data_IF_818953075196
#
_entry.id   IF_818953075196
#
_cell.length_a   1.000
_cell.length_b   1.000
_cell.length_c   1.000
_cell.angle_alpha   90.00
_cell.angle_beta   90.00
_cell.angle_gamma   90.00
#
_symmetry.space_group_name_H-M   'P 1'
#
loop_
_entity.id
_entity.type
_entity.pdbx_description
1 polymer ?
#
# COMPACT_ATOMS: atom_id res chain seq x y z
N UNK A 1 13.70 6.11 5.16
CA UNK A 1 12.61 5.22 4.16
C UNK A 1 12.93 3.81 4.14
N UNK A 2 11.93 2.90 4.85
CA UNK A 2 12.30 1.26 4.48
C UNK A 2 10.71 0.58 3.90
N UNK A 3 11.32 -0.51 2.97
CA UNK A 3 9.91 -1.09 2.19
C UNK A 3 9.78 -2.38 2.56
N UNK A 4 8.61 -2.88 3.69
CA UNK A 4 8.62 -3.76 4.35
C UNK A 4 7.99 -4.96 3.87
N UNK A 5 7.97 -6.21 3.29
CA UNK A 5 6.92 -6.91 2.49
C UNK A 5 6.65 -8.08 3.57
N UNK A 6 4.88 -7.97 3.78
CA UNK A 6 5.10 -9.50 4.28
C UNK A 6 3.85 -10.02 3.70
N UNK A 7 3.75 -11.45 4.11
CA UNK A 7 2.75 -11.96 3.49
C UNK A 7 1.46 -12.25 4.90
N UNK A 8 0.48 -11.92 4.27
CA UNK A 8 -0.45 -11.89 5.14
C UNK A 8 -1.28 -13.27 6.02
N UNK A 9 -1.98 -13.44 7.03
CA UNK A 9 -2.57 -14.83 7.05
C UNK A 9 -3.48 -15.37 6.10
N UNK A 10 -4.29 -14.11 5.13
CA UNK A 10 -4.56 -14.67 4.17
C UNK A 10 -3.94 -14.92 2.95
N UNK A 11 -2.65 -15.00 3.02
CA UNK A 11 -1.51 -15.46 1.90
C UNK A 11 -1.31 -14.12 1.03
N UNK A 12 -2.12 -12.66 1.52
CA UNK A 12 -1.77 -11.84 0.17
C UNK A 12 -0.56 -11.04 0.72
N UNK A 13 0.49 -10.63 -0.57
CA UNK A 13 1.36 -10.07 -0.26
C UNK A 13 1.43 -8.89 0.14
N UNK A 14 1.67 -8.06 1.50
CA UNK A 14 1.62 -6.64 1.57
C UNK A 14 2.57 -6.32 1.69
N UNK A 15 2.97 -4.72 1.19
CA UNK A 15 3.82 -3.59 1.65
C UNK A 15 3.20 -2.87 2.51
N UNK A 16 4.60 -2.52 3.05
CA UNK A 16 4.54 -1.16 4.38
C UNK A 16 5.79 -0.29 3.53
N UNK A 17 5.21 0.44 3.51
CA UNK A 17 6.54 1.95 3.36
C UNK A 17 6.29 2.57 4.47
N UNK A 18 7.34 2.92 5.10
CA UNK A 18 7.73 3.66 6.53
C UNK A 18 8.77 4.54 6.05
N UNK A 19 9.00 5.78 6.68
CA UNK A 19 9.86 6.94 6.74
C UNK A 19 10.14 7.56 7.98
N UNK A 20 11.20 6.78 8.86
CA UNK A 20 10.90 6.69 9.95
C UNK A 20 9.73 6.31 10.85
N UNK A 21 9.67 6.61 11.70
CA UNK A 21 7.54 6.48 12.21
C UNK A 21 6.71 6.97 11.81
N UNK A 22 6.91 7.13 10.55
CA UNK A 22 5.53 7.61 9.58
C UNK A 22 5.61 6.73 8.67
N UNK A 23 4.31 5.94 8.66
CA UNK A 23 3.55 5.20 7.59
C UNK A 23 3.55 5.48 6.47
N UNK A 24 4.26 5.86 5.35
CA UNK A 24 3.86 6.32 3.96
C UNK A 24 2.68 6.11 3.29
N UNK A 25 3.09 4.45 3.33
CA UNK A 25 1.68 4.00 1.91
C UNK A 25 1.97 2.40 2.63
N UNK A 26 1.00 1.88 2.40
CA UNK A 26 0.88 0.58 2.17
C UNK A 26 -0.59 -0.01 1.12
N UNK A 27 0.07 -1.39 0.77
CA UNK A 27 -0.08 -1.81 -0.30
C UNK A 27 -0.64 -3.16 -0.02
N UNK A 28 -1.27 -3.81 -1.28
CA UNK A 28 -1.70 -5.50 -1.27
C UNK A 28 -1.89 -5.92 -2.97
N UNK A 29 -1.07 -6.83 -2.92
CA UNK A 29 -1.23 -7.01 -4.22
C UNK A 29 -2.48 -8.19 -4.71
N UNK A 30 -3.40 -7.88 -5.27
CA UNK A 30 -4.85 -8.54 -5.52
C UNK A 30 -4.71 -9.58 -6.63
N UNK A 31 -5.61 -10.29 -6.74
CA UNK A 31 -5.28 -11.91 -7.90
C UNK A 31 -5.01 -11.49 -9.11
N UNK A 32 -5.22 -10.21 -9.77
CA UNK A 32 -5.16 -9.91 -11.17
C UNK A 32 -3.64 -9.71 -10.90
N UNK A 33 -2.72 -9.53 -9.40
CA UNK A 33 -1.70 -8.74 -9.76
C UNK A 33 -1.40 -7.20 -9.65
N UNK A 34 -2.62 -6.64 -9.44
CA UNK A 34 -2.43 -5.12 -9.37
C UNK A 34 -1.95 -4.98 -8.01
N UNK A 35 -0.96 -3.64 -7.60
CA UNK A 35 -0.54 -3.52 -6.70
C UNK A 35 -1.80 -2.30 -6.16
N UNK A 36 -2.62 -2.64 -5.14
CA UNK A 36 -3.44 -1.74 -4.59
C UNK A 36 -2.86 -0.80 -3.61
N UNK A 37 -2.14 0.22 -3.75
CA UNK A 37 -1.72 1.29 -2.81
C UNK A 37 -2.52 1.88 -2.23
N UNK A 38 -2.62 2.17 -0.94
CA UNK A 38 -3.65 3.00 -0.24
C UNK A 38 -2.86 4.28 0.29
N UNK A 39 -3.49 5.42 0.19
CA UNK A 39 -2.80 6.42 0.91
C UNK A 39 -4.29 7.16 1.47
N UNK A 40 -3.71 7.47 2.69
CA UNK A 40 -4.47 8.37 3.43
C UNK A 40 -4.85 9.68 3.37
N UNK A 41 -3.85 10.10 2.58
CA UNK A 41 -4.32 11.91 2.72
C UNK A 41 -5.37 12.01 0.85
N UNK A 42 -5.71 13.64 0.94
CA UNK A 42 -6.08 13.42 -0.52
C UNK A 42 -5.32 14.03 -1.22
N UNK A 43 -4.01 14.28 -1.40
CA UNK A 43 -2.90 14.64 -2.56
C UNK A 43 -1.76 14.70 -2.04
N UNK A 44 -1.19 14.03 -3.16
CA UNK A 44 0.06 13.49 -3.44
C UNK A 44 1.15 13.99 -3.55
N UNK A 45 2.73 14.95 -2.63
CA UNK A 45 3.28 15.35 -3.04
C UNK A 45 4.47 15.12 -3.78
N UNK A 46 5.21 15.46 -4.60
CA UNK A 46 6.23 15.35 -5.45
C UNK A 46 7.56 14.15 -4.45
N UNK A 47 7.43 14.64 -3.06
CA UNK A 47 8.15 13.46 -2.19
C UNK A 47 7.83 11.97 -2.29
N UNK A 48 6.37 12.29 -2.08
CA UNK A 48 5.82 10.79 -2.01
C UNK A 48 5.71 10.12 -3.23
N UNK A 49 5.48 10.89 -4.04
CA UNK A 49 5.37 10.09 -5.28
C UNK A 49 6.60 9.59 -5.96
N UNK A 50 8.01 9.88 -5.80
CA UNK A 50 9.08 9.15 -5.90
C UNK A 50 9.09 8.04 -4.76
N UNK A 51 8.69 7.79 -3.95
CA UNK A 51 8.57 6.70 -2.76
C UNK A 51 7.46 5.92 -3.20
N UNK A 52 6.29 6.34 -3.95
CA UNK A 52 5.76 5.23 -4.84
C UNK A 52 6.22 4.68 -6.08
N UNK A 53 7.22 5.63 -6.69
CA UNK A 53 7.97 4.79 -7.87
C UNK A 53 8.69 3.54 -7.22
N UNK A 54 9.52 4.14 -6.31
CA UNK A 54 10.25 2.91 -5.41
C UNK A 54 9.67 1.68 -4.88
N UNK A 55 8.25 1.81 -4.77
CA UNK A 55 7.42 0.58 -3.95
C UNK A 55 7.33 0.02 -5.26
N UNK A 56 7.12 0.83 -6.13
CA UNK A 56 6.01 0.12 -7.21
C UNK A 56 7.66 -0.71 -7.93
N UNK A 57 8.25 -0.17 -8.67
CA UNK A 57 9.87 -1.19 -8.62
C UNK A 57 10.35 -2.18 -8.03
N UNK A 58 9.85 -2.07 -6.75
CA UNK A 58 10.19 -3.28 -5.97
C UNK A 58 9.36 -4.01 -6.10
N UNK A 59 8.39 -3.82 -5.78
CA UNK A 59 6.78 -4.91 -5.99
C UNK A 59 6.96 -5.85 -7.23
N UNK A 60 7.59 -4.94 -8.48
CA UNK A 60 7.64 -5.40 -10.19
C UNK A 60 8.58 -6.37 -9.82
N UNK A 61 9.94 -6.34 -9.14
CA UNK A 61 10.92 -7.18 -9.06
C UNK A 61 10.57 -8.38 -8.70
N UNK A 62 10.06 -8.21 -7.19
CA UNK A 62 9.83 -9.25 -6.41
C UNK A 62 8.90 -10.24 -7.10
N UNK A 63 7.40 -9.75 -7.23
CA UNK A 63 6.56 -9.91 -7.38
C UNK A 63 5.35 -10.01 -8.69
N UNK A 64 6.13 -9.68 -9.18
CA UNK A 64 5.83 -9.31 -10.14
C UNK A 64 4.56 -8.99 -10.94
N UNK A 65 4.47 -7.81 -10.53
CA UNK A 65 2.69 -7.05 -10.64
C UNK A 65 2.59 -6.72 -11.79
N UNK A 66 1.47 -6.71 -12.65
CA UNK A 66 1.66 -5.89 -14.24
C UNK A 66 1.16 -4.61 -14.26
N UNK A 67 0.62 -3.92 -12.78
CA UNK A 67 -0.02 -2.83 -12.55
C UNK A 67 -0.19 -2.41 -11.31
N UNK A 68 -0.60 -0.96 -11.05
CA UNK A 68 -0.36 0.08 -9.93
C UNK A 68 -1.41 0.73 -9.74
N UNK A 69 -2.49 0.80 -8.64
CA UNK A 69 -3.24 1.94 -8.58
C UNK A 69 -3.51 2.13 -7.00
N UNK A 70 -3.39 3.93 -7.29
CA UNK A 70 -3.33 4.31 -5.89
C UNK A 70 -4.70 4.74 -5.50
N UNK A 71 -5.15 4.41 -4.14
CA UNK A 71 -6.63 4.69 -3.12
C UNK A 71 -6.33 5.55 -2.57
N UNK A 72 -6.80 7.06 -3.10
CA UNK A 72 -6.84 8.35 -1.98
C UNK A 72 -7.85 8.23 -0.91
N UNK A 73 -7.56 8.54 0.21
CA UNK A 73 -8.90 9.01 1.61
C UNK A 73 -8.85 7.45 1.97
N UNK A 74 -8.07 6.44 1.83
CA UNK A 74 -8.25 4.87 1.98
C UNK A 74 -7.18 4.17 2.95
N UNK A 75 -7.57 2.99 3.59
CA UNK A 75 -6.63 2.54 4.64
C UNK A 75 -6.86 1.24 4.14
N UNK A 76 -5.79 0.19 4.55
CA UNK A 76 -5.96 -1.32 4.83
C UNK A 76 -5.73 -1.58 6.08
N UNK A 77 -6.86 -2.16 6.53
CA UNK A 77 -7.01 -2.56 8.04
C UNK A 77 -7.43 -4.22 7.58
N UNK A 78 -7.10 -4.67 8.84
CA UNK A 78 -7.02 -6.44 9.10
C UNK A 78 -8.02 -6.74 10.02
N UNK A 79 -9.44 -7.47 9.11
CA UNK A 79 -10.39 -7.06 10.39
C UNK A 79 -10.90 -8.95 10.03
N UNK A 80 -11.01 -9.48 11.19
CA UNK A 80 -11.10 -10.82 11.26
C UNK A 80 -9.95 -11.78 10.79
N UNK A 81 -8.81 -11.46 10.50
CA UNK A 81 -8.48 -11.93 9.51
C UNK A 81 -8.48 -11.79 8.26
N UNK A 82 -9.30 -11.02 7.51
CA UNK A 82 -9.01 -10.52 6.55
C UNK A 82 -8.18 -8.98 5.80
N UNK A 83 -8.09 -8.41 4.99
CA UNK A 83 -7.64 -7.42 4.69
C UNK A 83 -8.42 -6.70 3.75
N UNK A 84 -8.76 -5.77 4.13
CA UNK A 84 -9.83 -4.85 3.53
C UNK A 84 -9.42 -3.40 3.56
N UNK A 85 -9.79 -2.94 2.36
CA UNK A 85 -9.67 -1.46 2.06
C UNK A 85 -10.96 -0.92 2.49
N UNK A 86 -10.66 0.46 3.20
CA UNK A 86 -12.27 0.83 3.75
C UNK A 86 -11.12 2.35 3.15
N UNK A 87 -12.28 3.46 3.23
CA UNK A 87 -11.64 4.87 3.78
C UNK A 87 -11.38 5.46 4.80
N UNK A 88 -10.93 6.42 5.11
CA UNK A 88 -9.99 6.76 5.96
C UNK A 88 -11.55 7.50 6.80
N UNK A 89 -11.89 7.16 8.03
CA UNK A 89 -12.97 8.15 8.63
C UNK A 89 -12.94 9.22 9.01
N UNK A 90 -13.71 9.93 8.46
CA UNK A 90 -13.55 11.69 8.57
C UNK A 90 -14.06 11.83 9.83
N UNK A 91 -13.20 11.80 10.92
CA UNK A 91 -13.32 12.59 12.29
C UNK A 91 -14.27 13.41 12.22
N UNK A 92 -15.76 13.88 12.13
CA UNK A 92 -16.48 14.89 12.48
C UNK A 92 -16.20 15.56 13.85
#
# INVERSE_FOLDING_TARGET
MQINRTVSKSKEVVYNVEDGDVMQFRAVIDEQHVLQVVYSKEEMTRAHSRVLEKLVAKAKQRDGIKSYNVMYGYQLREVEGELLITPVPVTA
#
